data_IF_428069890697
#
_entry.id   IF_428069890697
#
_cell.length_a   1.000
_cell.length_b   1.000
_cell.length_c   1.000
_cell.angle_alpha   90.00
_cell.angle_beta   90.00
_cell.angle_gamma   90.00
#
_symmetry.space_group_name_H-M   'P 1'
#
loop_
_entity.id
_entity.type
_entity.pdbx_description
1 polymer ?
#
# COMPACT_ATOMS: atom_id res chain seq x y z
N UNK A 1 10.95 4.78 15.87
CA UNK A 1 10.21 3.09 15.68
C UNK A 1 10.67 2.42 17.02
N UNK A 2 10.05 1.90 18.07
CA UNK A 2 10.82 1.25 18.96
C UNK A 2 11.48 -0.21 18.41
N UNK A 3 12.65 -0.45 18.90
CA UNK A 3 13.54 -2.06 18.48
C UNK A 3 12.12 -2.98 18.05
N UNK A 4 12.23 -3.90 17.95
CA UNK A 4 11.12 -5.31 18.19
C UNK A 4 12.19 -6.04 18.81
N UNK A 5 11.08 -6.90 19.86
CA UNK A 5 12.30 -7.72 20.25
C UNK A 5 12.70 -8.84 19.07
N UNK A 6 13.93 -9.82 19.22
CA UNK A 6 14.57 -10.39 17.95
C UNK A 6 13.48 -11.81 17.97
N UNK A 7 12.55 -12.35 19.00
CA UNK A 7 11.99 -13.57 18.47
C UNK A 7 10.52 -12.76 17.70
N UNK A 8 10.11 -11.04 17.88
CA UNK A 8 9.08 -10.85 16.76
C UNK A 8 9.57 -10.51 15.55
N UNK A 9 11.00 -9.78 15.76
CA UNK A 9 11.40 -9.54 14.41
C UNK A 9 11.54 -10.82 13.05
N UNK A 10 12.24 -11.91 14.18
CA UNK A 10 12.21 -13.28 13.16
C UNK A 10 10.69 -14.05 12.66
N UNK A 11 9.66 -13.22 13.57
CA UNK A 11 8.32 -14.24 12.99
C UNK A 11 7.72 -12.85 11.62
N UNK A 12 8.28 -11.66 11.65
CA UNK A 12 7.74 -11.15 11.06
C UNK A 12 8.61 -10.85 9.44
N UNK A 13 9.89 -11.28 9.45
CA UNK A 13 10.79 -12.07 8.40
C UNK A 13 10.19 -13.12 7.92
N UNK A 14 9.57 -13.96 8.71
CA UNK A 14 9.37 -15.58 8.61
C UNK A 14 8.28 -14.80 7.78
N UNK A 15 7.21 -14.18 7.83
CA UNK A 15 6.18 -13.60 7.52
C UNK A 15 6.40 -13.20 5.92
N UNK A 16 7.48 -12.30 5.83
CA UNK A 16 7.73 -11.85 4.78
C UNK A 16 8.32 -12.79 3.63
N UNK A 17 9.07 -13.84 4.01
CA UNK A 17 9.54 -14.92 3.33
C UNK A 17 8.00 -15.96 2.82
N UNK A 18 7.14 -15.70 3.77
CA UNK A 18 5.85 -16.54 2.94
C UNK A 18 5.15 -15.97 2.04
N UNK A 19 5.29 -14.87 1.98
CA UNK A 19 4.66 -13.59 0.96
C UNK A 19 5.02 -14.08 -0.15
N UNK A 20 6.45 -13.85 -0.45
CA UNK A 20 7.41 -13.88 -1.55
C UNK A 20 7.04 -15.49 -1.89
N UNK A 21 6.93 -16.62 -1.00
CA UNK A 21 6.63 -18.24 -1.59
C UNK A 21 5.10 -17.91 -2.44
N UNK A 22 4.25 -16.98 -2.32
CA UNK A 22 3.23 -16.87 -2.16
C UNK A 22 2.68 -15.95 -3.41
N UNK A 23 4.13 -15.35 -4.00
CA UNK A 23 4.20 -14.44 -5.22
C UNK A 23 3.00 -13.06 -5.12
N UNK A 24 3.55 -12.80 -4.12
CA UNK A 24 2.86 -11.61 -3.57
C UNK A 24 3.85 -10.41 -4.11
N UNK A 25 3.57 -9.32 -4.68
CA UNK A 25 4.78 -8.15 -5.06
C UNK A 25 5.54 -7.78 -4.02
N UNK A 26 6.58 -7.59 -4.47
CA UNK A 26 7.48 -6.49 -3.05
C UNK A 26 6.94 -5.48 -2.89
N UNK A 27 6.59 -4.63 -3.58
CA UNK A 27 5.85 -3.31 -2.81
C UNK A 27 4.52 -3.74 -1.79
N UNK A 28 3.77 -4.78 -2.07
CA UNK A 28 2.44 -5.46 -0.89
C UNK A 28 3.22 -6.09 -0.14
N UNK A 29 4.00 -6.87 -0.20
CA UNK A 29 5.00 -7.47 1.05
C UNK A 29 5.52 -6.51 1.85
N UNK A 30 6.74 -5.77 1.29
CA UNK A 30 7.02 -4.57 2.39
C UNK A 30 5.72 -3.86 3.02
N UNK A 31 4.59 -3.28 2.54
CA UNK A 31 3.71 -2.78 2.74
C UNK A 31 3.32 -3.74 4.25
N UNK A 32 2.89 -4.76 3.75
CA UNK A 32 1.94 -5.70 4.67
C UNK A 32 3.22 -5.98 5.76
N UNK A 33 4.61 -6.36 5.62
CA UNK A 33 5.97 -6.31 6.61
C UNK A 33 5.64 -5.30 7.48
N UNK A 34 5.95 -4.12 7.56
CA UNK A 34 5.62 -3.15 8.09
C UNK A 34 4.35 -2.59 8.82
N UNK A 35 2.92 -3.31 8.63
CA UNK A 35 1.84 -3.46 8.91
C UNK A 35 2.32 -4.40 9.79
N UNK A 36 2.53 -5.48 9.96
CA UNK A 36 2.73 -6.68 10.94
C UNK A 36 3.83 -6.33 11.93
N UNK A 37 4.97 -5.31 11.70
CA UNK A 37 5.83 -4.54 12.78
C UNK A 37 5.01 -3.94 13.86
N UNK A 38 4.63 -3.32 13.40
CA UNK A 38 3.70 -2.07 14.16
C UNK A 38 2.30 -2.71 15.26
N UNK A 39 2.12 -3.69 14.17
CA UNK A 39 0.93 -4.75 14.99
C UNK A 39 2.03 -5.66 16.45
N UNK A 40 2.47 -5.81 16.07
CA UNK A 40 3.78 -6.73 16.85
C UNK A 40 4.31 -5.42 18.17
N UNK A 41 4.87 -4.73 17.21
CA UNK A 41 4.94 -4.06 18.47
C UNK A 41 4.41 -3.46 19.77
N UNK A 42 2.63 -3.24 19.27
CA UNK A 42 2.05 -3.06 20.19
C UNK A 42 1.28 -4.17 20.89
N UNK A 43 1.36 -4.95 20.47
CA UNK A 43 0.60 -6.77 20.89
C UNK A 43 1.62 -7.61 20.49
N UNK A 44 2.96 -7.72 21.11
CA UNK A 44 3.62 -8.77 20.83
C UNK A 44 2.56 -10.44 20.81
N UNK A 45 2.07 -10.88 21.48
CA UNK A 45 1.34 -11.83 21.37
C UNK A 45 -0.19 -11.61 20.61
N UNK A 46 -0.26 -11.58 19.51
CA UNK A 46 -1.78 -11.40 18.94
C UNK A 46 -2.56 -12.63 19.56
N UNK A 47 -4.00 -11.48 19.58
CA UNK A 47 -4.93 -12.47 20.49
C UNK A 47 -6.18 -12.15 19.66
N UNK A 48 -7.43 -12.92 19.71
CA UNK A 48 -8.48 -12.32 18.94
C UNK A 48 -9.49 -11.00 19.18
N UNK A 49 -9.09 -11.21 20.81
CA UNK A 49 -9.45 -9.75 21.65
C UNK A 49 -8.58 -8.38 21.09
N UNK A 50 -7.59 -8.44 21.17
CA UNK A 50 -6.19 -7.96 20.80
C UNK A 50 -6.54 -6.96 19.10
N UNK A 51 -6.75 -8.05 18.01
CA UNK A 51 -7.01 -8.01 16.97
C UNK A 51 -8.02 -6.94 16.86
N UNK A 52 -9.02 -6.90 17.71
CA UNK A 52 -10.44 -6.34 17.56
C UNK A 52 -9.96 -5.07 17.93
N UNK A 53 -8.95 -4.93 19.05
CA UNK A 53 -8.68 -4.00 19.83
C UNK A 53 -8.00 -3.15 18.38
N UNK A 54 -7.13 -3.46 17.98
CA UNK A 54 -6.24 -3.29 16.71
C UNK A 54 -7.03 -2.97 15.84
N UNK A 55 -8.02 -3.70 15.10
CA UNK A 55 -9.47 -3.09 13.84
C UNK A 55 -9.46 -1.51 14.43
N UNK A 56 -10.13 -1.86 16.36
CA UNK A 56 -11.00 -0.10 16.14
C UNK A 56 -9.97 1.20 16.45
N UNK A 57 -8.47 0.73 16.69
CA UNK A 57 -7.24 1.13 16.74
C UNK A 57 -7.34 2.22 15.14
N UNK A 58 -7.82 1.42 14.38
CA UNK A 58 -7.36 1.77 12.89
C UNK A 58 -8.53 2.48 12.40
N UNK A 59 -9.28 2.05 12.87
CA UNK A 59 -10.71 3.41 12.47
C UNK A 59 -10.47 4.30 12.95
N UNK A 60 -10.12 4.47 14.49
CA UNK A 60 -10.23 5.89 15.13
C UNK A 60 -9.42 6.75 14.33
N UNK A 61 -7.84 5.82 13.83
CA UNK A 61 -6.84 6.95 12.95
C UNK A 61 -6.64 7.31 11.50
N UNK A 62 -7.22 6.33 10.77
CA UNK A 62 -6.99 6.21 9.73
C UNK A 62 -8.04 5.84 8.48
N UNK A 63 -7.70 6.35 7.12
CA UNK A 63 -9.09 6.45 5.97
C UNK A 63 -9.58 4.94 6.06
N UNK A 64 -10.41 4.87 5.45
CA UNK A 64 -10.99 3.47 4.75
C UNK A 64 -10.11 2.93 4.44
N UNK A 65 -9.20 3.03 3.12
CA UNK A 65 -8.82 2.67 1.83
C UNK A 65 -7.49 2.19 2.91
N UNK A 66 -6.98 2.93 3.53
CA UNK A 66 -5.82 2.77 4.62
C UNK A 66 -5.91 1.42 5.68
N UNK A 67 -7.29 1.54 5.95
CA UNK A 67 -7.89 0.82 7.29
C UNK A 67 -7.64 -0.78 6.44
N UNK A 68 -8.92 -0.92 5.28
CA UNK A 68 -8.57 -2.06 4.38
C UNK A 68 -7.01 -2.22 4.07
N UNK A 69 -6.58 -1.97 3.72
CA UNK A 69 -5.07 -2.16 3.36
C UNK A 69 -4.39 -3.12 4.43
N UNK A 70 -4.37 -2.11 6.05
CA UNK A 70 -4.09 -3.17 7.16
C UNK A 70 -4.68 -4.44 7.73
N UNK A 71 -6.07 -4.47 7.26
CA UNK A 71 -6.97 -5.48 7.51
C UNK A 71 -6.50 -6.23 6.34
N UNK A 72 -6.07 -6.57 5.33
CA UNK A 72 -5.74 -7.48 4.38
C UNK A 72 -4.39 -7.93 4.81
N UNK A 73 -3.38 -7.11 5.46
CA UNK A 73 -1.95 -7.42 5.99
C UNK A 73 -2.17 -8.36 7.22
N UNK A 74 -2.84 -8.10 8.07
CA UNK A 74 -2.98 -8.93 9.32
C UNK A 74 -4.04 -10.41 8.64
N UNK A 75 -4.75 -10.27 8.20
CA UNK A 75 -5.94 -11.22 7.46
C UNK A 75 -4.81 -12.43 6.72
N UNK A 76 -3.86 -12.12 6.05
CA UNK A 76 -2.88 -13.20 5.62
C UNK A 76 -1.55 -12.78 6.38
N UNK A 77 -1.43 -12.52 7.60
CA UNK A 77 -0.31 -13.07 8.52
C UNK A 77 -1.23 -14.28 9.73
N UNK A 78 -2.82 -13.68 9.57
CA UNK A 78 -3.60 -15.00 10.42
C UNK A 78 -3.43 -16.50 9.52
N UNK A 79 -3.58 -16.07 8.21
CA UNK A 79 -3.04 -17.31 7.31
C UNK A 79 -1.63 -17.94 7.31
N UNK A 80 -0.99 -17.33 7.87
CA UNK A 80 0.74 -17.44 7.68
C UNK A 80 0.69 -18.62 9.10
N UNK A 81 0.39 -17.99 10.05
CA UNK A 81 0.04 -18.19 11.81
C UNK A 81 -0.46 -19.55 11.54
N UNK A 82 -1.46 -19.51 10.79
CA UNK A 82 -2.63 -21.71 10.71
C UNK A 82 -2.00 -22.24 9.88
N UNK A 83 -0.99 -21.82 8.65
CA UNK A 83 -0.69 -22.44 7.69
C UNK A 83 1.11 -23.45 8.63
N UNK A 84 1.96 -22.36 9.21
CA UNK A 84 3.03 -22.32 9.27
C UNK A 84 3.29 -22.54 10.71
N UNK A 85 2.55 -22.04 11.75
CA UNK A 85 2.33 -22.39 13.39
C UNK A 85 1.24 -22.77 14.15
N UNK A 86 0.49 -23.52 13.34
CA UNK A 86 -0.82 -23.92 13.93
C UNK A 86 -1.11 -24.29 15.39
N UNK A 87 0.25 -24.84 15.88
CA UNK A 87 0.47 -25.12 17.71
C UNK A 87 0.56 -23.98 18.23
N UNK A 88 1.11 -23.12 17.93
CA UNK A 88 1.24 -21.88 18.40
C UNK A 88 -0.09 -21.02 18.68
N UNK A 89 -0.39 -20.88 17.69
CA UNK A 89 -1.63 -19.92 17.97
C UNK A 89 -3.22 -20.99 17.06
N UNK A 90 -3.70 -21.81 18.08
CA UNK A 90 -5.00 -22.20 18.09
C UNK A 90 -5.89 -21.67 17.85
N UNK A 91 -6.08 -20.74 19.25
CA UNK A 91 -7.70 -19.83 18.80
C UNK A 91 -7.24 -18.78 18.05
N UNK A 92 -6.77 -18.31 16.73
CA UNK A 92 -6.64 -17.88 16.06
C UNK A 92 -7.12 -18.65 14.88
N UNK A 93 -7.12 -19.76 14.91
CA UNK A 93 -7.03 -20.58 13.41
C UNK A 93 -8.57 -20.23 13.01
N UNK A 94 -8.64 -19.76 11.70
CA UNK A 94 -10.09 -19.48 10.71
C UNK A 94 -10.75 -18.11 11.55
N UNK A 95 -10.40 -17.51 12.19
CA UNK A 95 -9.98 -16.12 12.69
C UNK A 95 -9.73 -14.99 11.88
N UNK A 96 -10.72 -14.18 11.63
CA UNK A 96 -10.33 -12.36 10.28
C UNK A 96 -11.54 -11.83 10.72
N UNK A 97 -10.26 -10.52 10.46
CA UNK A 97 -10.98 -9.24 10.42
C UNK A 97 -11.62 -8.80 9.36
N UNK A 98 -12.99 -8.21 9.43
CA UNK A 98 -14.07 -7.76 8.66
C UNK A 98 -13.39 -6.35 8.23
N UNK A 99 -13.18 -6.06 6.71
CA UNK A 99 -13.23 -4.71 6.54
C UNK A 99 -14.29 -3.34 6.59
N UNK A 100 -13.64 -2.50 5.99
CA UNK A 100 -14.80 -1.47 6.23
C UNK A 100 -15.20 -0.71 5.06
N UNK A 101 -16.95 -0.55 4.99
CA UNK A 101 -17.01 -0.16 3.92
C UNK A 101 -16.56 1.15 3.40
N UNK A 102 -15.97 1.22 2.13
CA UNK A 102 -15.68 2.25 1.31
C UNK A 102 -16.54 2.86 0.88
N UNK A 103 -16.99 4.25 0.84
CA UNK A 103 -17.75 5.16 0.82
C UNK A 103 -17.46 5.74 -0.85
N UNK A 104 -18.10 5.47 -2.28
CA UNK A 104 -17.60 5.71 -3.60
C UNK A 104 -17.50 6.99 -3.51
N UNK A 105 -18.17 7.61 -3.00
CA UNK A 105 -18.47 8.85 -3.25
C UNK A 105 -17.66 10.22 -3.51
N UNK A 106 -16.07 10.03 -2.69
CA UNK A 106 -15.13 10.89 -2.66
C UNK A 106 -14.05 10.96 -3.37
N UNK A 107 -14.27 10.36 -4.67
CA UNK A 107 -13.21 9.85 -5.92
C UNK A 107 -13.62 11.06 -6.82
N UNK A 108 -15.11 11.33 -6.91
CA UNK A 108 -15.51 12.55 -8.24
C UNK A 108 -14.76 13.67 -8.07
N UNK A 109 -14.76 14.33 -6.20
CA UNK A 109 -14.32 15.47 -6.27
C UNK A 109 -12.42 15.91 -6.63
N UNK A 110 -11.83 14.57 -6.71
CA UNK A 110 -10.55 14.47 -6.61
C UNK A 110 -10.35 14.45 -7.97
N UNK A 111 -11.09 14.47 -9.05
CA UNK A 111 -9.90 13.55 -10.64
C UNK A 111 -10.17 15.47 -11.07
N UNK A 112 -9.01 15.14 -11.83
CA UNK A 112 -8.29 16.54 -12.45
C UNK A 112 -9.13 16.25 -13.52
N UNK A 113 -9.82 17.69 -14.07
CA UNK A 113 -10.50 17.56 -15.58
C UNK A 113 -9.70 17.63 -16.79
N UNK A 114 -10.22 17.30 -17.58
CA UNK A 114 -9.81 17.71 -18.95
C UNK A 114 -9.09 19.60 -19.35
N UNK A 115 -10.14 20.33 -18.49
CA UNK A 115 -9.70 21.89 -18.48
C UNK A 115 -8.97 22.11 -17.66
N UNK A 116 -8.62 21.55 -16.92
CA UNK A 116 -7.78 21.62 -15.83
C UNK A 116 -5.90 20.97 -16.41
N UNK A 117 -6.05 19.93 -17.03
CA UNK A 117 -4.88 18.97 -17.74
C UNK A 117 -4.71 20.27 -18.54
N UNK A 118 -5.13 20.71 -19.84
CA UNK A 118 -5.07 22.09 -20.88
C UNK A 118 -4.43 23.21 -20.52
N UNK A 119 -4.78 23.56 -18.92
CA UNK A 119 -4.50 24.88 -18.47
C UNK A 119 -3.51 24.28 -17.66
N UNK A 120 -2.60 24.05 -16.97
CA UNK A 120 -1.75 23.78 -16.61
C UNK A 120 -1.12 23.53 -17.75
N UNK A 121 -0.79 22.78 -19.02
CA UNK A 121 0.16 22.43 -20.17
C UNK A 121 0.07 23.76 -20.56
N UNK A 122 -0.74 24.81 -20.63
CA UNK A 122 -0.71 26.18 -20.81
C UNK A 122 0.25 26.75 -20.33
N UNK A 123 0.10 27.04 -19.13
CA UNK A 123 1.14 27.19 -17.80
C UNK A 123 2.34 27.40 -17.85
N UNK A 124 2.37 25.91 -18.33
CA UNK A 124 4.02 25.41 -18.19
C UNK A 124 4.46 25.70 -19.40
N UNK A 125 4.15 26.11 -20.44
CA UNK A 125 4.55 26.45 -21.87
C UNK A 125 4.70 27.66 -21.29
N UNK A 126 4.01 28.89 -21.31
CA UNK A 126 4.11 30.17 -21.02
C UNK A 126 4.66 30.65 -19.94
N UNK A 127 5.42 29.23 -19.36
CA UNK A 127 6.55 29.82 -18.48
C UNK A 127 8.20 29.19 -18.46
N UNK A 128 8.04 28.93 -19.68
CA UNK A 128 9.28 27.81 -20.32
C UNK A 128 10.06 26.68 -19.69
N UNK A 129 8.89 26.18 -18.83
CA UNK A 129 8.90 24.73 -18.26
C UNK A 129 8.65 23.93 -19.26
N UNK A 130 9.51 23.56 -20.00
CA UNK A 130 9.16 22.14 -21.42
C UNK A 130 9.57 21.01 -21.18
N UNK A 131 10.33 20.44 -20.15
CA UNK A 131 10.39 19.16 -19.91
C UNK A 131 9.00 18.89 -18.64
N UNK A 132 8.17 19.65 -17.70
CA UNK A 132 7.45 19.50 -17.35
C UNK A 132 6.10 19.20 -17.68
N UNK A 133 6.41 20.54 -19.30
CA UNK A 133 5.14 20.05 -20.36
C UNK A 133 5.13 18.89 -20.93
N UNK A 134 6.14 18.27 -20.99
CA UNK A 134 6.06 16.90 -22.16
C UNK A 134 5.83 16.20 -21.31
N UNK A 135 6.48 16.01 -19.65
CA UNK A 135 5.72 15.00 -18.99
C UNK A 135 4.53 14.97 -18.77
N UNK A 136 3.82 15.98 -18.50
CA UNK A 136 2.23 16.19 -18.10
C UNK A 136 1.34 15.81 -19.26
N UNK A 137 1.93 16.46 -20.30
CA UNK A 137 1.74 15.95 -22.08
C UNK A 137 1.66 13.95 -22.35
N UNK A 138 2.41 13.73 -21.54
CA UNK A 138 3.11 12.51 -21.93
C UNK A 138 2.05 11.47 -21.27
N UNK A 139 2.03 12.13 -20.01
CA UNK A 139 1.13 11.13 -18.76
C UNK A 139 -0.87 11.19 -19.73
N UNK A 140 -0.98 12.38 -19.71
CA UNK A 140 -2.51 12.41 -20.29
C UNK A 140 -2.68 11.99 -21.33
N UNK A 141 -1.80 12.34 -22.84
CA UNK A 141 -2.29 11.08 -23.34
C UNK A 141 -2.26 10.08 -23.88
N UNK A 142 -1.11 9.31 -22.60
CA UNK A 142 -1.12 7.58 -22.84
C UNK A 142 -1.59 6.79 -21.31
N UNK A 143 -2.29 8.01 -20.54
CA UNK A 143 -2.68 7.49 -19.11
C UNK A 143 -1.67 6.22 -18.62
N UNK A 144 -0.43 6.73 -18.95
CA UNK A 144 0.75 5.55 -18.18
C UNK A 144 1.10 6.79 -16.44
N UNK A 145 1.47 5.91 -15.78
CA UNK A 145 1.26 6.16 -14.25
C UNK A 145 2.82 6.17 -14.25
N UNK A 146 2.86 7.46 -13.14
CA UNK A 146 4.53 7.91 -12.89
C UNK A 146 5.30 7.14 -12.24
N UNK A 147 4.84 5.80 -11.72
CA UNK A 147 5.66 4.59 -11.68
C UNK A 147 6.16 3.68 -12.54
N UNK A 148 5.70 4.30 -13.48
CA UNK A 148 6.16 3.35 -14.77
C UNK A 148 7.50 3.59 -15.40
N UNK A 149 8.36 3.57 -14.38
CA UNK A 149 9.80 4.19 -15.27
C UNK A 149 10.48 4.00 -16.62
N UNK A 150 9.87 2.57 -17.06
CA UNK A 150 10.33 2.67 -18.37
C UNK A 150 9.40 3.47 -19.51
N UNK A 151 8.25 3.66 -18.77
CA UNK A 151 7.41 4.31 -20.83
C UNK A 151 7.91 5.55 -20.43
N UNK A 152 8.30 6.35 -18.85
CA UNK A 152 8.71 7.48 -18.54
C UNK A 152 10.15 8.23 -19.37
N UNK A 153 11.10 6.87 -18.77
CA UNK A 153 12.26 7.27 -19.55
C UNK A 153 12.38 6.87 -21.19
N UNK A 154 11.77 5.90 -21.88
CA UNK A 154 11.52 6.29 -23.44
C UNK A 154 11.18 7.06 -23.94
N UNK A 155 9.87 8.12 -23.48
CA UNK A 155 9.65 9.33 -23.27
C UNK A 155 10.53 10.28 -23.19
N UNK A 156 11.75 10.51 -21.95
CA UNK A 156 12.87 11.19 -22.45
C UNK A 156 13.47 11.85 -23.58
N UNK A 157 14.01 9.84 -23.31
CA UNK A 157 14.79 9.46 -24.89
C UNK A 157 14.51 10.04 -26.04
N UNK A 158 13.20 9.81 -26.29
CA UNK A 158 12.37 10.32 -27.60
C UNK A 158 12.64 11.76 -28.16
N UNK A 159 12.56 12.81 -27.27
CA UNK A 159 12.86 13.77 -27.23
C UNK A 159 13.79 14.23 -27.04
N UNK A 160 15.18 13.93 -26.93
CA UNK A 160 16.05 14.68 -27.19
C UNK A 160 16.65 14.59 -28.57
N UNK A 161 16.40 13.60 -29.48
CA UNK A 161 16.37 13.13 -31.06
C UNK A 161 15.49 14.23 -32.25
N UNK A 162 14.41 15.09 -31.73
CA UNK A 162 14.33 15.65 -32.55
C UNK A 162 14.29 16.83 -31.89
#
# INVERSE_FOLDING_TARGET
MKELPKDQENLAESFRSYLRKKNMSENTGDAYGRTIRQLLSIYPVPTESLLRKYRSLLIANYRPATINQRIYAVNHFLLFLEEEQPELYPDLASFRLHAVKISRDTFQDSIITNEDCETLQRNLKAEHHDFWYFIVRFLVTTGARVSDRQSVCHAIVVNQFL
#
